data_IF_542655795681
#
_entry.id   IF_542655795681
#
_cell.length_a   1.000
_cell.length_b   1.000
_cell.length_c   1.000
_cell.angle_alpha   90.00
_cell.angle_beta   90.00
_cell.angle_gamma   90.00
#
_symmetry.space_group_name_H-M   'P 1'
#
loop_
_entity.id
_entity.type
_entity.pdbx_description
1 polymer ?
#
# COMPACT_ATOMS: atom_id res chain seq x y z
N UNK A 1 -7.21 6.89 14.48
CA UNK A 1 -6.08 6.48 13.79
C UNK A 1 -5.13 5.30 14.20
N UNK A 2 -4.70 4.41 13.59
CA UNK A 2 -3.89 3.58 14.07
C UNK A 2 -2.82 3.42 12.87
N UNK A 3 -1.35 3.91 13.36
CA UNK A 3 -0.40 3.84 12.53
C UNK A 3 -0.03 2.28 12.56
N UNK A 4 0.27 2.14 11.22
CA UNK A 4 0.25 0.91 10.25
C UNK A 4 1.68 0.20 10.79
N UNK A 5 2.75 1.11 11.01
CA UNK A 5 3.78 0.87 12.03
C UNK A 5 3.82 -0.12 13.44
N UNK A 6 3.27 0.96 14.02
CA UNK A 6 2.64 0.74 15.51
C UNK A 6 2.05 -0.74 15.68
N UNK A 7 1.24 -1.08 14.28
CA UNK A 7 -0.39 -1.64 14.36
C UNK A 7 0.66 -2.89 14.23
N UNK A 8 1.69 -2.83 13.51
CA UNK A 8 2.70 -4.01 12.78
C UNK A 8 2.68 -4.64 13.83
N UNK A 9 3.79 -3.77 14.73
CA UNK A 9 4.32 -4.71 16.23
C UNK A 9 3.35 -4.75 16.81
N UNK A 10 2.72 -4.28 17.43
CA UNK A 10 1.31 -5.06 18.38
C UNK A 10 0.80 -6.25 17.72
N UNK A 11 0.42 -6.53 16.51
CA UNK A 11 0.24 -7.43 15.74
C UNK A 11 1.02 -8.56 16.02
N UNK A 12 2.18 -8.75 15.84
CA UNK A 12 3.69 -9.66 16.20
C UNK A 12 3.51 -9.86 17.63
N UNK A 13 3.52 -9.40 18.48
CA UNK A 13 3.42 -9.34 19.51
C UNK A 13 2.26 -9.89 20.54
N UNK A 14 1.10 -10.04 19.72
CA UNK A 14 0.08 -10.58 19.75
C UNK A 14 -0.07 -11.90 19.72
N UNK A 15 0.76 -12.41 18.33
CA UNK A 15 0.69 -13.36 17.96
C UNK A 15 1.31 -14.14 18.84
N UNK A 16 2.61 -13.85 19.21
CA UNK A 16 3.88 -14.43 20.29
C UNK A 16 3.01 -15.07 21.41
N UNK A 17 2.66 -14.08 21.92
CA UNK A 17 1.61 -14.43 23.31
C UNK A 17 0.44 -15.02 23.05
N UNK A 18 -0.24 -15.89 21.76
CA UNK A 18 -1.71 -16.22 21.62
C UNK A 18 -2.48 -15.72 21.93
N UNK A 19 -2.53 -14.31 21.74
CA UNK A 19 -3.90 -13.17 22.04
C UNK A 19 -4.63 -13.81 20.37
N UNK A 20 -4.49 -13.93 19.75
CA UNK A 20 -5.06 -14.11 18.29
C UNK A 20 -5.17 -15.32 18.11
N UNK A 21 -6.61 -15.77 17.82
CA UNK A 21 -6.82 -17.54 17.41
C UNK A 21 -6.31 -17.97 15.97
N UNK A 22 -6.21 -16.66 15.11
CA UNK A 22 -5.34 -17.00 13.46
C UNK A 22 -5.30 -15.63 13.24
N UNK A 23 -5.42 -16.28 11.73
CA UNK A 23 -4.68 -14.71 11.29
C UNK A 23 -5.95 -13.70 9.93
N UNK A 24 -6.98 -14.62 10.42
CA UNK A 24 -8.30 -13.70 9.94
C UNK A 24 -8.94 -13.59 10.94
N UNK A 25 -8.75 -13.60 11.70
CA UNK A 25 -8.95 -12.47 13.49
C UNK A 25 -8.61 -11.45 13.37
N UNK A 26 -6.53 -11.24 13.21
CA UNK A 26 -5.51 -10.29 12.99
C UNK A 26 -6.60 -9.40 11.52
N UNK A 27 -7.07 -9.97 10.13
CA UNK A 27 -7.04 -9.07 9.08
C UNK A 27 -8.75 -8.14 9.43
N UNK A 28 -9.33 -8.90 10.17
CA UNK A 28 -10.45 -8.07 10.79
C UNK A 28 -10.21 -6.73 11.21
N UNK A 29 -9.27 -6.83 11.77
CA UNK A 29 -9.16 -5.26 12.77
C UNK A 29 -8.80 -4.13 12.07
N UNK A 30 -7.88 -4.78 10.67
CA UNK A 30 -7.89 -3.97 9.61
C UNK A 30 -9.25 -3.15 9.25
N UNK A 31 -9.21 -1.69 9.01
CA UNK A 31 -9.99 -1.08 8.21
C UNK A 31 -9.84 -0.05 7.60
N UNK A 32 -9.87 -0.32 5.99
CA UNK A 32 -10.01 1.11 5.60
C UNK A 32 -10.19 2.08 6.09
N UNK A 33 -10.23 3.55 5.84
CA UNK A 33 -10.72 5.02 6.56
C UNK A 33 -11.44 5.20 5.07
N UNK A 34 -10.45 5.73 4.19
CA UNK A 34 -11.65 6.38 2.96
C UNK A 34 -10.76 5.27 2.04
N UNK A 35 -11.51 5.31 0.97
CA UNK A 35 -11.24 4.89 -0.86
C UNK A 35 -11.11 6.18 -1.35
N UNK A 36 -10.26 6.05 -2.47
CA UNK A 36 -10.05 6.96 -3.55
C UNK A 36 -9.80 6.42 -4.60
N UNK A 37 -11.11 6.26 -5.42
CA UNK A 37 -11.68 5.59 -6.73
C UNK A 37 -11.01 6.49 -7.92
N UNK A 38 -10.18 5.65 -8.91
CA UNK A 38 -9.50 6.65 -10.18
C UNK A 38 -10.48 7.30 -10.47
N UNK A 39 -10.61 8.63 -10.89
CA UNK A 39 -10.97 9.31 -11.74
C UNK A 39 -10.73 9.82 -12.87
N UNK A 40 -9.70 8.52 -13.07
CA UNK A 40 -9.28 9.31 -14.56
C UNK A 40 -9.13 7.88 -15.68
N UNK A 41 -9.32 8.47 -16.65
CA UNK A 41 -9.72 7.00 -17.36
C UNK A 41 -8.59 6.84 -18.29
N UNK A 42 -8.45 6.06 -18.84
CA UNK A 42 -7.15 4.46 -19.06
C UNK A 42 -6.50 5.46 -20.50
N UNK A 43 -6.68 6.08 -21.32
CA UNK A 43 -5.96 6.78 -21.98
C UNK A 43 -4.73 8.08 -21.57
N UNK A 44 -5.59 8.81 -20.80
CA UNK A 44 -4.66 10.06 -19.88
C UNK A 44 -3.72 9.37 -19.00
N UNK A 45 -3.97 8.05 -18.39
CA UNK A 45 -3.06 7.34 -17.15
C UNK A 45 -2.08 6.39 -18.16
N UNK A 46 -2.16 5.84 -19.81
CA UNK A 46 -1.68 5.24 -20.07
C UNK A 46 -0.34 6.29 -20.65
N UNK A 47 -0.51 7.64 -21.23
CA UNK A 47 0.27 8.29 -21.74
C UNK A 47 1.06 9.05 -20.42
N UNK A 48 0.38 9.43 -19.52
CA UNK A 48 1.26 10.20 -18.48
C UNK A 48 2.30 8.62 -17.43
N UNK A 49 2.14 7.44 -17.93
CA UNK A 49 2.81 6.52 -17.43
C UNK A 49 3.82 6.41 -18.58
N UNK A 50 4.18 6.40 -20.08
CA UNK A 50 4.49 6.49 -21.06
C UNK A 50 5.72 7.55 -20.55
N UNK A 51 5.38 8.76 -20.94
CA UNK A 51 6.01 9.67 -20.12
C UNK A 51 6.86 9.90 -19.33
N UNK A 52 6.45 9.28 -17.88
CA UNK A 52 7.55 8.89 -16.98
C UNK A 52 8.35 8.08 -17.21
N UNK A 53 7.94 6.63 -17.96
CA UNK A 53 9.13 5.94 -18.42
C UNK A 53 10.08 6.36 -19.04
N UNK A 54 9.62 7.36 -20.32
CA UNK A 54 10.84 8.47 -20.95
C UNK A 54 11.43 8.60 -19.83
N UNK A 55 11.24 9.56 -18.93
CA UNK A 55 11.80 10.23 -17.83
C UNK A 55 13.01 9.55 -17.31
N UNK A 56 12.16 8.71 -17.01
CA UNK A 56 13.37 7.79 -15.76
C UNK A 56 14.26 6.86 -16.96
N UNK A 57 14.03 6.35 -18.28
CA UNK A 57 14.92 6.07 -19.13
C UNK A 57 16.27 7.68 -19.48
N UNK A 58 16.00 8.79 -19.39
CA UNK A 58 16.72 9.62 -19.38
C UNK A 58 17.67 9.83 -18.56
N UNK A 59 17.14 9.52 -17.21
CA UNK A 59 17.98 9.85 -16.01
C UNK A 59 18.93 8.74 -15.89
N UNK A 60 18.35 7.51 -16.22
CA UNK A 60 19.13 6.19 -16.00
C UNK A 60 20.85 6.38 -17.07
N UNK A 61 20.20 7.15 -18.44
CA UNK A 61 21.62 7.01 -19.71
C UNK A 61 22.36 8.54 -19.27
N UNK A 62 21.89 9.11 -18.16
CA UNK A 62 22.50 10.54 -17.92
C UNK A 62 23.98 10.21 -17.03
N UNK A 63 24.36 8.97 -16.92
CA UNK A 63 25.54 8.48 -15.88
C UNK A 63 26.26 7.85 -16.61
#
# INVERSE_FOLDING_TARGET
MIETTVAGACFLQGWASGIWKDTEALAKVWKADQRFPSRMGTGPRRRRLESWQQAVSRAKTAS
#
